data_IF_524203890607
#
_entry.id   IF_524203890607
#
_cell.length_a   1.000
_cell.length_b   1.000
_cell.length_c   1.000
_cell.angle_alpha   90.00
_cell.angle_beta   90.00
_cell.angle_gamma   90.00
#
_symmetry.space_group_name_H-M   'P 1'
#
loop_
_entity.id
_entity.type
_entity.pdbx_description
1 polymer ?
#
# COMPACT_ATOMS: atom_id res chain seq x y z
N UNK A 1 -8.53 4.29 33.27
CA UNK A 1 -7.85 6.07 32.74
C UNK A 1 -7.35 4.76 31.67
N UNK A 2 -7.99 5.69 30.10
CA UNK A 2 -7.69 5.08 28.89
C UNK A 2 -6.49 6.18 28.17
N UNK A 3 -5.53 5.54 28.04
CA UNK A 3 -4.30 6.41 27.61
C UNK A 3 -4.66 7.03 26.60
N UNK A 4 -4.84 8.26 25.92
CA UNK A 4 -5.26 9.24 25.34
C UNK A 4 -4.67 9.05 24.17
N UNK A 5 -4.80 8.49 23.14
CA UNK A 5 -4.04 8.15 21.74
C UNK A 5 -3.52 9.37 21.55
N UNK A 6 -1.88 9.65 21.69
CA UNK A 6 -1.21 10.20 21.16
C UNK A 6 -0.61 9.83 19.56
N UNK A 7 -1.62 10.17 18.70
CA UNK A 7 -1.56 10.32 17.39
C UNK A 7 0.01 11.08 17.33
N UNK A 8 1.09 9.83 17.36
CA UNK A 8 2.78 10.35 16.61
C UNK A 8 2.27 11.23 15.65
N UNK A 9 2.55 11.96 15.27
CA UNK A 9 2.60 13.14 14.24
C UNK A 9 3.47 12.39 13.81
N UNK A 10 3.70 11.63 12.30
CA UNK A 10 4.89 11.01 11.71
C UNK A 10 5.06 12.33 10.26
N UNK A 11 5.56 13.06 10.76
CA UNK A 11 5.99 14.17 10.00
C UNK A 11 6.39 13.59 8.88
N UNK A 12 5.84 13.53 7.47
CA UNK A 12 6.18 12.72 5.55
C UNK A 12 6.91 13.79 5.35
N UNK A 13 8.00 13.55 5.10
CA UNK A 13 9.06 14.70 4.84
C UNK A 13 8.47 14.96 3.13
N UNK A 14 8.69 16.27 2.78
CA UNK A 14 8.27 16.74 1.56
C UNK A 14 8.55 16.08 0.42
N UNK A 15 7.91 16.01 -0.77
CA UNK A 15 7.71 15.27 -1.66
C UNK A 15 7.75 13.61 -1.90
N UNK A 16 7.26 13.27 -0.35
CA UNK A 16 7.00 12.11 -0.81
C UNK A 16 5.29 11.61 -0.31
N UNK A 17 4.73 10.60 -0.87
CA UNK A 17 3.22 10.17 -0.81
C UNK A 17 3.32 9.01 0.26
N UNK A 18 4.57 8.21 0.40
CA UNK A 18 4.18 6.81 1.44
C UNK A 18 5.56 7.08 2.68
N UNK A 19 5.04 6.81 3.78
CA UNK A 19 6.16 6.28 4.41
C UNK A 19 5.14 5.22 5.50
N UNK A 20 6.29 4.26 5.77
CA UNK A 20 5.43 3.22 6.81
C UNK A 20 5.78 3.11 7.91
N UNK A 21 5.06 2.39 8.37
CA UNK A 21 5.66 1.56 10.21
C UNK A 21 4.98 0.41 10.27
N UNK A 22 6.15 -0.12 11.14
CA UNK A 22 6.04 -2.01 11.34
C UNK A 22 4.31 -1.61 12.77
N UNK A 23 3.69 -2.59 13.07
CA UNK A 23 2.86 -3.48 14.08
C UNK A 23 2.59 -4.34 13.91
N UNK A 24 2.31 -4.92 14.95
CA UNK A 24 2.52 -6.54 15.41
C UNK A 24 0.96 -7.50 14.94
N UNK A 25 0.08 -6.50 14.95
CA UNK A 25 -1.18 -7.04 14.64
C UNK A 25 -1.96 -6.18 13.42
N UNK A 26 -3.07 -6.72 13.01
CA UNK A 26 -3.74 -6.26 11.53
C UNK A 26 -4.60 -5.26 12.20
N UNK A 27 -4.26 -3.83 11.77
CA UNK A 27 -4.61 -2.69 11.95
C UNK A 27 -6.56 -2.86 11.42
N UNK A 28 -7.30 -2.04 11.92
CA UNK A 28 -8.55 -1.68 11.08
C UNK A 28 -8.18 -0.73 10.71
N UNK A 29 -9.68 -0.63 9.04
CA UNK A 29 -9.24 0.50 8.03
C UNK A 29 -9.38 1.72 8.58
N UNK A 30 -9.79 2.20 9.89
CA UNK A 30 -10.04 3.31 10.55
C UNK A 30 -8.54 3.76 11.02
N UNK A 31 -7.89 3.03 11.23
CA UNK A 31 -6.50 3.27 11.96
C UNK A 31 -5.57 3.63 10.84
N UNK A 32 -5.69 3.31 9.63
CA UNK A 32 -4.72 3.55 8.75
C UNK A 32 -4.82 4.97 8.07
N UNK A 33 -3.83 5.94 7.88
CA UNK A 33 -3.62 7.44 7.48
C UNK A 33 -3.46 7.28 5.97
N UNK A 34 -3.88 8.63 5.35
CA UNK A 34 -3.61 8.81 3.84
C UNK A 34 -2.12 8.88 3.88
N UNK A 35 -1.58 7.99 3.30
CA UNK A 35 0.09 8.09 2.73
C UNK A 35 0.82 7.46 3.30
N UNK A 36 0.02 6.63 4.30
CA UNK A 36 1.13 5.60 5.04
C UNK A 36 0.48 4.07 4.56
N UNK A 37 2.08 3.56 4.28
CA UNK A 37 1.82 1.93 4.38
C UNK A 37 2.46 0.94 5.95
N UNK A 38 0.92 0.70 6.93
CA UNK A 38 1.30 -0.16 7.66
C UNK A 38 1.44 -1.87 7.81
N UNK A 39 2.70 -1.77 7.98
CA UNK A 39 3.31 -3.69 7.50
C UNK A 39 3.13 -4.30 9.03
N UNK A 40 2.32 -5.16 8.75
CA UNK A 40 2.18 -6.25 10.17
C UNK A 40 3.39 -7.16 10.18
N UNK A 41 3.95 -7.34 10.91
CA UNK A 41 5.02 -8.00 11.23
C UNK A 41 6.35 -7.31 11.92
N UNK A 42 7.71 -7.53 11.01
CA UNK A 42 8.76 -6.71 11.52
C UNK A 42 9.63 -6.65 10.34
N UNK A 43 10.81 -6.25 10.54
CA UNK A 43 11.87 -6.06 9.67
C UNK A 43 12.59 -7.48 9.17
N UNK A 44 12.83 -8.10 10.06
CA UNK A 44 12.84 -9.76 9.40
C UNK A 44 11.70 -10.37 9.11
N UNK A 45 10.85 -10.54 9.04
CA UNK A 45 9.25 -11.30 9.08
C UNK A 45 7.74 -10.05 8.78
N UNK A 46 7.47 -9.96 7.02
CA UNK A 46 6.34 -9.21 6.92
C UNK A 46 4.97 -9.94 6.43
N UNK A 47 4.31 -10.01 7.19
CA UNK A 47 3.22 -11.06 6.61
C UNK A 47 2.19 -9.95 5.70
N UNK A 48 1.78 -9.14 6.05
CA UNK A 48 1.17 -8.13 5.25
C UNK A 48 1.31 -6.31 5.26
N UNK A 49 0.66 -5.69 4.18
CA UNK A 49 1.01 -4.26 4.05
C UNK A 49 -0.61 -3.61 4.00
N UNK A 50 -0.81 -2.99 4.66
CA UNK A 50 -1.82 -1.96 4.15
C UNK A 50 -1.73 -1.14 3.72
N UNK A 51 -2.48 -0.18 3.16
CA UNK A 51 -2.31 1.25 2.86
C UNK A 51 -4.18 1.15 2.25
N UNK A 52 -4.36 3.10 2.37
CA UNK A 52 -5.83 3.35 1.61
C UNK A 52 -5.13 3.67 0.12
N UNK A 53 -6.08 3.70 -0.87
CA UNK A 53 -5.92 3.21 -2.20
C UNK A 53 -5.76 4.65 -2.50
N UNK A 54 -4.62 5.10 -3.16
CA UNK A 54 -3.95 6.56 -3.43
C UNK A 54 -5.03 7.45 -4.72
N UNK A 55 -5.83 6.49 -5.29
CA UNK A 55 -6.63 7.31 -6.23
C UNK A 55 -7.94 8.26 -5.47
N UNK A 56 -7.86 7.91 -4.05
CA UNK A 56 -9.35 8.44 -3.80
C UNK A 56 -10.41 7.77 -2.98
N UNK A 57 -10.24 6.85 -3.44
CA UNK A 57 -11.99 5.98 -3.35
C UNK A 57 -12.80 5.64 -2.19
N UNK A 58 -11.02 5.55 -1.17
CA UNK A 58 -11.63 4.99 0.25
C UNK A 58 -11.08 3.66 0.54
N UNK A 59 -11.05 2.94 -0.04
CA UNK A 59 -10.56 1.74 -0.30
C UNK A 59 -8.97 1.40 0.72
N UNK A 60 -9.02 0.48 1.63
CA UNK A 60 -8.08 -0.14 2.14
C UNK A 60 -7.61 -1.55 1.38
N UNK A 61 -6.32 -1.32 1.22
CA UNK A 61 -5.47 -1.83 -0.04
C UNK A 61 -5.29 -2.93 1.25
N UNK A 62 -4.86 -4.46 0.95
CA UNK A 62 -4.39 -5.40 1.95
C UNK A 62 -3.40 -6.38 0.97
N UNK A 63 -2.34 -6.36 0.80
CA UNK A 63 -1.65 -6.85 0.33
C UNK A 63 -0.34 -8.15 0.85
N UNK A 64 -0.30 -9.32 0.19
CA UNK A 64 0.37 -10.21 0.64
C UNK A 64 1.70 -10.56 0.97
N UNK A 65 2.40 -10.36 1.83
CA UNK A 65 3.66 -9.94 1.78
C UNK A 65 4.63 -11.38 2.30
N UNK A 66 3.77 -12.40 2.10
CA UNK A 66 4.03 -14.02 1.95
C UNK A 66 4.54 -14.40 0.45
N UNK A 67 5.75 -14.62 0.34
CA UNK A 67 6.73 -15.17 -0.25
C UNK A 67 6.08 -17.11 -1.00
N UNK A 68 5.22 -17.59 -0.08
CA UNK A 68 4.52 -18.67 -0.12
C UNK A 68 3.14 -18.97 -0.91
N UNK A 69 2.31 -17.39 -1.44
CA UNK A 69 1.14 -17.48 -1.60
C UNK A 69 1.27 -16.60 -2.99
N UNK A 70 0.87 -16.74 -3.89
CA UNK A 70 0.40 -15.47 -5.48
C UNK A 70 -1.10 -14.74 -4.65
N UNK A 71 -1.42 -13.51 -5.41
CA UNK A 71 -0.37 -12.34 -5.88
C UNK A 71 0.41 -12.48 -4.41
N UNK A 72 2.16 -12.12 -4.54
CA UNK A 72 2.65 -11.40 -3.27
C UNK A 72 3.44 -10.24 -3.92
N UNK A 73 4.14 -9.37 -2.60
CA UNK A 73 4.40 -8.29 -2.89
C UNK A 73 5.97 -7.97 -1.77
N UNK A 74 6.90 -7.66 -2.09
CA UNK A 74 7.74 -7.10 -1.12
C UNK A 74 8.00 -5.80 -0.98
N UNK A 75 8.00 -5.40 0.36
CA UNK A 75 7.92 -3.96 1.21
C UNK A 75 9.41 -3.97 1.38
N UNK A 76 10.61 -2.96 0.37
CA UNK A 76 11.28 -3.05 1.01
C UNK A 76 11.69 -1.46 1.59
N UNK A 77 11.87 -1.27 2.82
CA UNK A 77 12.26 0.52 3.49
C UNK A 77 13.54 0.23 3.67
N UNK A 78 13.64 2.41 3.25
CA UNK A 78 15.16 2.82 3.51
C UNK A 78 15.09 3.29 5.19
N UNK A 79 16.10 3.54 5.73
CA UNK A 79 16.39 4.44 7.16
C UNK A 79 15.56 5.82 7.20
N UNK A 80 14.24 5.96 6.45
CA UNK A 80 13.72 7.20 7.04
C UNK A 80 12.20 6.89 7.02
N UNK A 81 12.04 5.26 6.75
CA UNK A 81 10.72 4.26 6.76
C UNK A 81 10.18 4.57 5.15
N UNK A 82 10.61 5.08 4.36
CA UNK A 82 9.89 5.05 2.94
C UNK A 82 10.12 4.29 2.08
N UNK A 83 8.78 3.68 1.84
CA UNK A 83 8.47 2.48 1.10
C UNK A 83 8.84 2.32 -0.40
N UNK A 84 9.73 0.92 -1.00
CA UNK A 84 9.32 0.95 -2.33
C UNK A 84 8.76 -0.42 -2.43
N UNK A 85 7.05 -0.76 -2.98
CA UNK A 85 6.95 -2.13 -2.94
C UNK A 85 6.92 -2.85 -4.63
N UNK A 86 7.20 -3.52 -4.48
CA UNK A 86 7.30 -4.75 -5.62
C UNK A 86 6.11 -6.08 -5.72
N UNK A 87 5.76 -6.48 -6.58
CA UNK A 87 5.70 -5.73 -8.14
C UNK A 87 4.50 -4.26 -7.74
N UNK A 88 4.13 -3.90 -8.81
CA UNK A 88 3.09 -3.05 -9.14
C UNK A 88 1.55 -3.32 -7.97
N UNK A 89 0.95 -2.60 -7.48
CA UNK A 89 -0.22 -2.99 -6.74
C UNK A 89 -1.23 -2.16 -7.97
N UNK A 90 -2.21 -3.31 -8.30
CA UNK A 90 -3.67 -3.24 -8.91
C UNK A 90 -4.73 -3.61 -8.14
N UNK A 91 -5.68 -2.74 -8.12
CA UNK A 91 -7.10 -3.31 -7.33
C UNK A 91 -7.99 -3.66 -8.55
N UNK A 92 -8.01 -5.11 -8.67
CA UNK A 92 -9.39 -5.16 -9.55
C UNK A 92 -10.83 -5.48 -9.47
N UNK A 93 -10.59 -5.28 -7.61
CA UNK A 93 -11.98 -5.51 -7.66
C UNK A 93 -12.81 -4.16 -7.02
N UNK A 94 -12.34 -2.83 -6.88
CA UNK A 94 -13.27 -1.99 -6.69
C UNK A 94 -12.85 -0.74 -7.77
N UNK A 95 -11.45 -0.02 -7.81
CA UNK A 95 -11.26 1.25 -8.86
C UNK A 95 -10.23 0.76 -9.56
N UNK A 96 -10.08 -0.33 -10.11
CA UNK A 96 -8.96 -0.64 -10.96
C UNK A 96 -7.85 0.18 -11.27
N UNK A 97 -7.36 0.58 -9.55
CA UNK A 97 -6.20 1.42 -9.27
C UNK A 97 -5.22 0.83 -10.01
N UNK A 98 -4.07 0.90 -10.89
CA UNK A 98 -3.13 0.68 -10.92
C UNK A 98 -1.51 1.53 -10.47
N UNK A 99 -0.54 0.78 -9.65
CA UNK A 99 0.70 2.20 -10.06
C UNK A 99 1.41 1.04 -8.98
N UNK A 100 2.62 1.43 -9.01
CA UNK A 100 3.77 1.43 -8.59
C UNK A 100 4.02 2.12 -7.16
N UNK A 101 5.03 2.34 -5.94
CA UNK A 101 5.35 2.54 -5.03
C UNK A 101 6.74 2.32 -4.57
N UNK A 102 7.48 3.77 -5.76
CA UNK A 102 9.15 3.74 -6.01
C UNK A 102 9.72 4.93 -4.80
N UNK A 103 10.34 4.25 -4.02
CA UNK A 103 11.00 5.32 -2.60
C UNK A 103 10.05 6.68 -2.30
N UNK A 104 8.58 6.30 -1.48
CA UNK A 104 7.72 6.72 -1.07
C UNK A 104 6.62 7.50 -1.95
N UNK A 105 7.50 7.13 -3.85
CA UNK A 105 6.41 8.14 -4.86
C UNK A 105 5.57 7.13 -5.71
N UNK A 106 4.21 7.98 -5.84
CA UNK A 106 3.38 6.81 -6.77
C UNK A 106 3.84 7.39 -8.11
N UNK A 107 4.07 6.00 -8.79
CA UNK A 107 4.30 5.78 -10.30
C UNK A 107 2.62 5.43 -10.55
N UNK A 108 1.59 6.00 -11.74
CA UNK A 108 0.62 5.31 -11.71
C UNK A 108 0.94 4.91 -13.33
N UNK A 109 0.06 3.73 -13.76
CA UNK A 109 0.42 2.90 -15.08
C UNK A 109 -0.38 3.61 -15.68
N UNK A 110 -0.53 3.10 -16.82
CA UNK A 110 -1.37 4.02 -18.48
C UNK A 110 -2.90 3.41 -18.31
N UNK A 111 -2.79 1.90 -17.65
CA UNK A 111 -4.19 1.51 -17.37
C UNK A 111 -4.62 1.63 -16.58
N UNK A 112 -4.28 2.57 -15.16
CA UNK A 112 -5.21 2.58 -14.43
C UNK A 112 -6.59 3.11 -14.55
N UNK A 113 -7.44 2.48 -13.60
CA UNK A 113 -9.07 2.64 -14.20
C UNK A 113 -9.54 1.81 -15.10
N UNK A 114 -8.62 1.14 -15.89
CA UNK A 114 -9.22 0.59 -16.91
C UNK A 114 -10.10 -0.89 -16.67
N UNK A 115 -11.56 -1.19 -16.49
CA UNK A 115 -11.99 -2.86 -16.43
C UNK A 115 -11.75 -3.11 -17.74
N UNK A 116 -10.84 -4.20 -17.70
CA UNK A 116 -10.86 -5.45 -18.70
C UNK A 116 -12.00 -6.12 -18.61
N UNK A 117 -12.37 -6.55 -20.31
CA UNK A 117 -13.97 -6.76 -20.42
C UNK A 117 -13.43 -7.55 -21.74
N UNK A 118 -14.01 -8.67 -21.91
CA UNK A 118 -13.53 -9.72 -22.65
C UNK A 118 -13.50 -9.00 -24.28
N UNK A 119 -14.12 -8.34 -24.39
CA UNK A 119 -14.12 -7.00 -25.84
C UNK A 119 -13.30 -6.48 -25.88
N UNK A 120 -11.84 -6.29 -24.88
CA UNK A 120 -10.79 -5.21 -24.87
C UNK A 120 -9.57 -6.13 -25.40
N UNK A 121 -9.63 -7.45 -25.50
CA UNK A 121 -8.22 -8.02 -25.85
C UNK A 121 -8.33 -8.67 -27.48
N UNK A 122 -8.98 -7.81 -28.30
CA UNK A 122 -9.67 -8.08 -29.65
C UNK A 122 -8.88 -7.35 -30.75
N UNK A 123 -8.04 -6.08 -29.70
CA UNK A 123 -7.33 -4.89 -30.75
C UNK A 123 -5.68 -5.10 -30.70
N UNK A 124 -5.11 -6.12 -30.53
CA UNK A 124 -3.82 -6.63 -30.78
C UNK A 124 -3.35 -7.26 -31.89
#
# INVERSE_FOLDING_TARGET
MSLKNFKKIILRPFGFNFIARYVDDNPTSESIEDGEIVIVGSRSYQKWAYLKCPCGCGNTTMLSLSTKRRPSWSVHLNWMMIPTVYPSVRDVGSCYAHYWIKKGKIHWCRDTGIRYTEENDSED
#
